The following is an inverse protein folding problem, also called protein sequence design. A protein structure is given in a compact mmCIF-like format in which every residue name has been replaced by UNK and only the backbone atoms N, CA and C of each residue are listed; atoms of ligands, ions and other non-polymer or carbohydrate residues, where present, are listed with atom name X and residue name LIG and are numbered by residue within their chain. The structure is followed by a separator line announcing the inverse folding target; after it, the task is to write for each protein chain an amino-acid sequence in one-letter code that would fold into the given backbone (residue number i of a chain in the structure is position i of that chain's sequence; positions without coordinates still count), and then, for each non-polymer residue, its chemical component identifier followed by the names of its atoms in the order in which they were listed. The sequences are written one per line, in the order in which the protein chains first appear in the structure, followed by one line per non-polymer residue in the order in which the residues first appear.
data_IF_426698849459
#
_entry.id   IF_426698849459
#
_cell.length_a   1.000
_cell.length_b   1.000
_cell.length_c   1.000
_cell.angle_alpha   90.00
_cell.angle_beta   90.00
_cell.angle_gamma   90.00
#
_symmetry.space_group_name_H-M   'P 1'
#
loop_
_entity.id
_entity.type
_entity.pdbx_description
1 polymer ?
#
# COMPACT_ATOMS: atom_id res chain seq x y z
N UNK A 1 -21.35 -30.12 12.20
CA UNK A 1 -21.35 -29.28 13.07
C UNK A 1 -20.05 -28.64 13.50
N UNK A 2 -18.89 -29.19 13.24
CA UNK A 2 -17.43 -29.43 13.66
C UNK A 2 -16.51 -28.32 13.44
N UNK A 3 -16.76 -27.96 11.88
CA UNK A 3 -16.14 -27.07 10.88
C UNK A 3 -16.54 -25.54 11.60
N UNK A 4 -17.35 -25.48 12.01
CA UNK A 4 -17.64 -24.41 12.17
C UNK A 4 -17.01 -23.78 13.55
N UNK A 5 -16.61 -24.14 14.67
CA UNK A 5 -15.99 -23.74 15.95
C UNK A 5 -14.30 -23.62 15.32
N UNK A 6 -13.99 -24.32 14.71
CA UNK A 6 -12.60 -24.17 14.30
C UNK A 6 -12.32 -22.61 14.12
N UNK A 7 -12.78 -21.69 12.82
CA UNK A 7 -13.10 -20.46 12.64
C UNK A 7 -12.88 -19.45 14.10
N UNK A 8 -13.45 -19.93 14.82
CA UNK A 8 -14.47 -18.81 16.10
C UNK A 8 -12.80 -19.03 16.96
N UNK A 9 -11.92 -19.79 16.94
CA UNK A 9 -10.28 -20.04 17.61
C UNK A 9 -9.72 -18.09 17.94
N UNK A 10 -8.98 -17.57 18.48
CA UNK A 10 -7.74 -16.87 19.11
C UNK A 10 -7.33 -16.90 17.42
N UNK A 11 -6.37 -18.12 17.46
CA UNK A 11 -5.68 -18.04 15.99
C UNK A 11 -6.04 -18.19 14.96
N UNK A 12 -7.36 -18.11 14.62
CA UNK A 12 -8.24 -17.99 13.41
C UNK A 12 -8.38 -16.45 13.41
N UNK A 13 -8.81 -15.81 14.34
CA UNK A 13 -8.71 -14.15 14.40
C UNK A 13 -7.91 -13.98 14.56
N UNK A 14 -6.79 -14.71 14.86
CA UNK A 14 -4.88 -13.72 13.95
C UNK A 14 -4.92 -13.86 13.02
N UNK A 15 -5.04 -14.92 12.45
CA UNK A 15 -4.68 -15.55 11.22
C UNK A 15 -5.61 -14.01 10.21
N UNK A 16 -6.55 -13.64 10.47
CA UNK A 16 -7.69 -12.87 9.93
C UNK A 16 -7.02 -11.48 10.31
N UNK A 17 -6.70 -10.97 11.50
CA UNK A 17 -5.65 -10.05 11.55
C UNK A 17 -4.61 -10.05 10.14
N UNK A 18 -4.09 -10.97 10.33
CA UNK A 18 -2.68 -10.32 9.97
C UNK A 18 -2.85 -10.48 8.15
N UNK A 19 -3.75 -11.20 7.68
CA UNK A 19 -4.45 -11.21 6.29
C UNK A 19 -4.88 -9.14 6.54
N UNK A 20 -5.39 -8.52 6.66
CA UNK A 20 -6.08 -7.50 7.12
C UNK A 20 -4.89 -6.37 7.44
N UNK A 21 -4.25 -6.98 7.87
CA UNK A 21 -2.49 -5.85 8.20
C UNK A 21 -2.12 -6.25 6.46
N UNK A 22 -1.91 -6.83 6.08
CA UNK A 22 -1.47 -7.76 4.41
C UNK A 22 -2.09 -6.46 3.33
N UNK A 23 -3.06 -6.68 3.73
CA UNK A 23 -3.85 -5.89 2.74
C UNK A 23 -3.94 -4.56 2.59
N UNK A 24 -3.79 -3.78 4.33
CA UNK A 24 -3.99 -1.86 4.69
C UNK A 24 -2.93 -2.06 3.97
N UNK A 25 -1.15 -2.18 4.63
CA UNK A 25 0.11 -2.03 3.71
C UNK A 25 -0.16 -2.50 2.24
N UNK A 26 -0.77 -3.09 1.58
CA UNK A 26 -1.38 -2.93 -0.18
C UNK A 26 -1.49 -1.65 -0.72
N UNK A 27 -2.78 -1.11 0.34
CA UNK A 27 -3.70 -0.22 0.41
C UNK A 27 -2.26 0.88 0.02
N UNK A 28 -1.84 1.39 1.56
CA UNK A 28 -1.01 2.32 2.39
C UNK A 28 -0.06 2.10 0.68
N UNK A 29 0.16 1.39 0.33
CA UNK A 29 1.43 1.23 -0.94
C UNK A 29 0.89 2.11 -2.21
N UNK A 30 -0.09 1.62 -2.45
CA UNK A 30 -0.65 2.57 -3.50
C UNK A 30 -1.17 3.82 -3.53
N UNK A 31 -2.01 3.78 -2.28
CA UNK A 31 -1.59 5.28 -1.99
C UNK A 31 -0.48 6.31 -2.17
N UNK A 32 0.56 5.43 -1.68
CA UNK A 32 2.12 6.48 -1.84
C UNK A 32 2.42 6.58 -2.98
N UNK A 33 2.19 5.45 -4.14
CA UNK A 33 2.46 5.56 -5.63
C UNK A 33 1.39 7.17 -6.42
N UNK A 34 0.34 6.99 -6.01
CA UNK A 34 -0.87 7.83 -6.10
C UNK A 34 -0.29 9.81 -5.64
N UNK A 35 0.57 9.43 -4.73
CA UNK A 35 0.93 10.61 -4.00
C UNK A 35 1.91 11.17 -4.72
N UNK A 36 3.00 10.34 -5.00
CA UNK A 36 4.06 10.42 -6.21
C UNK A 36 3.89 11.08 -6.99
N UNK A 37 3.20 10.43 -8.18
CA UNK A 37 2.89 10.77 -9.47
C UNK A 37 1.94 12.01 -9.50
N UNK A 38 1.29 12.79 -8.17
CA UNK A 38 0.85 13.56 -7.94
C UNK A 38 1.75 14.67 -8.00
N UNK A 39 2.45 14.67 -7.00
CA UNK A 39 3.58 15.59 -6.70
C UNK A 39 4.32 15.97 -8.15
N UNK A 40 4.86 15.22 -8.31
CA UNK A 40 5.57 15.11 -10.14
C UNK A 40 4.47 15.74 -10.76
N UNK A 41 3.37 15.36 -11.19
CA UNK A 41 2.50 16.01 -12.11
C UNK A 41 2.46 17.71 -12.13
N UNK A 42 2.48 17.93 -10.47
CA UNK A 42 2.26 19.58 -9.86
C UNK A 42 3.64 20.01 -10.47
N UNK A 43 4.98 19.19 -9.67
CA UNK A 43 6.46 19.53 -10.04
C UNK A 43 6.87 20.41 -11.60
N UNK A 44 6.04 19.45 -12.20
CA UNK A 44 6.39 19.93 -13.76
C UNK A 44 4.73 20.78 -14.51
N UNK A 45 4.33 21.41 -13.39
CA UNK A 45 3.19 22.11 -13.84
C UNK A 45 2.52 21.66 -15.05
N UNK A 46 2.25 20.59 -14.83
CA UNK A 46 1.15 19.58 -15.88
C UNK A 46 -0.33 19.88 -15.10
N UNK A 47 -0.56 20.73 -13.80
CA UNK A 47 -2.09 20.42 -12.53
C UNK A 47 -2.21 22.23 -12.56
N UNK A 48 -3.16 22.82 -13.63
CA UNK A 48 -3.38 24.51 -13.78
C UNK A 48 -3.77 24.74 -12.50
N UNK A 49 -5.01 24.06 -12.32
CA UNK A 49 -6.63 24.18 -10.94
C UNK A 49 -6.29 23.11 -10.19
N UNK A 50 -7.09 23.48 -8.71
CA UNK A 50 -7.07 22.69 -7.46
C UNK A 50 -8.39 21.64 -7.68
N UNK A 51 -9.36 22.07 -8.73
CA UNK A 51 -10.35 21.22 -9.41
C UNK A 51 -9.68 19.89 -10.19
N UNK A 52 -8.79 20.26 -11.44
CA UNK A 52 -8.21 19.52 -12.20
C UNK A 52 -7.31 18.57 -11.25
N UNK A 53 -6.59 19.22 -10.07
CA UNK A 53 -6.16 17.85 -9.34
C UNK A 53 -6.63 17.39 -8.45
N UNK A 54 -7.91 17.55 -7.96
CA UNK A 54 -8.91 16.34 -7.36
C UNK A 54 -9.03 15.62 -8.33
N UNK A 55 -9.88 15.74 -9.92
CA UNK A 55 -9.96 14.90 -10.66
C UNK A 55 -8.80 13.68 -10.79
N UNK A 56 -8.17 14.80 -11.24
CA UNK A 56 -6.86 13.92 -11.36
C UNK A 56 -6.51 12.75 -10.58
N UNK A 57 -6.59 13.18 -9.21
CA UNK A 57 -6.26 12.31 -7.92
C UNK A 57 -7.11 11.09 -8.11
N UNK A 58 -8.06 11.42 -8.04
CA UNK A 58 -9.54 10.25 -8.37
C UNK A 58 -9.50 9.67 -9.04
N UNK A 59 -8.52 10.13 -10.21
CA UNK A 59 -8.16 9.31 -12.10
C UNK A 59 -7.45 8.34 -11.05
N UNK A 60 -5.96 8.75 -10.65
CA UNK A 60 -4.85 7.81 -10.35
C UNK A 60 -5.67 6.84 -9.24
N UNK A 61 -6.10 7.46 -8.03
CA UNK A 61 -6.88 6.04 -7.55
C UNK A 61 -7.72 5.09 -8.07
N UNK A 62 -8.60 5.20 -9.48
CA UNK A 62 -9.23 4.39 -9.88
C UNK A 62 -8.14 3.05 -10.94
N UNK A 63 -6.92 3.70 -10.95
CA UNK A 63 -5.90 2.70 -11.86
C UNK A 63 -5.28 2.00 -11.05
N UNK A 64 -5.22 0.58 -11.69
CA UNK A 64 -4.58 -0.69 -11.11
C UNK A 64 -3.16 -0.51 -10.64
N UNK A 65 -2.76 -1.36 -9.73
CA UNK A 65 -1.26 -0.51 -9.01
C UNK A 65 -0.48 -1.06 -10.39
N UNK A 66 -0.93 -2.18 -11.15
CA UNK A 66 0.67 -2.22 -12.38
C UNK A 66 0.51 -1.45 -13.33
N UNK A 67 -0.75 0.05 -13.53
CA UNK A 67 -0.74 0.73 -14.24
C UNK A 67 0.14 2.08 -13.67
N UNK A 68 0.39 2.51 -12.36
CA UNK A 68 0.78 3.48 -11.56
C UNK A 68 2.19 3.23 -11.79
N UNK A 69 2.44 1.87 -11.32
CA UNK A 69 3.65 1.60 -11.11
C UNK A 69 4.47 1.51 -13.11
N UNK A 70 3.62 1.45 -14.50
CA UNK A 70 4.33 1.54 -15.41
C UNK A 70 4.78 2.93 -15.60
N UNK A 71 3.18 3.82 -15.18
CA UNK A 71 3.86 5.47 -15.10
C UNK A 71 5.35 6.01 -14.63
N UNK A 72 5.29 5.91 -13.07
CA UNK A 72 6.69 6.20 -11.85
C UNK A 72 7.48 5.58 -12.54
N UNK A 73 7.88 4.22 -13.34
CA UNK A 73 9.09 3.96 -13.96
C UNK A 73 9.68 4.93 -15.51
N UNK A 74 8.53 5.48 -15.86
CA UNK A 74 9.14 6.44 -17.35
C UNK A 74 9.17 7.63 -16.43
N UNK A 75 8.99 7.95 -15.25
CA UNK A 75 9.99 9.37 -14.79
C UNK A 75 10.71 8.96 -12.88
N UNK A 76 10.87 8.32 -12.56
CA UNK A 76 11.79 8.23 -11.73
C UNK A 76 13.07 7.05 -12.47
N UNK A 77 14.45 7.43 -12.00
CA UNK A 77 15.35 6.81 -12.12
C UNK A 77 15.49 5.17 -11.54
N UNK A 78 14.64 4.81 -11.67
CA UNK A 78 14.67 3.25 -10.48
C UNK A 78 15.29 2.56 -11.02
N UNK A 79 16.59 2.03 -10.64
CA UNK A 79 17.99 0.90 -10.67
C UNK A 79 16.84 -0.35 -11.64
N UNK A 80 17.29 -0.92 -11.80
CA UNK A 80 16.72 -2.57 -12.56
C UNK A 80 16.04 -3.22 -11.29
N UNK A 81 16.79 -3.40 -9.90
CA UNK A 81 16.51 -4.01 -9.08
C UNK A 81 15.46 -3.52 -8.28
N UNK A 82 15.34 -2.31 -8.20
CA UNK A 82 14.21 -1.87 -7.58
C UNK A 82 13.18 -1.82 -8.37
N UNK A 83 12.87 -1.39 -9.64
CA UNK A 83 11.67 -1.91 -10.76
C UNK A 83 11.59 -3.35 -10.39
N UNK A 84 12.23 -3.97 -10.50
CA UNK A 84 12.16 -5.63 -9.94
C UNK A 84 11.28 -6.42 -9.09
N UNK A 85 11.81 -5.15 -7.81
CA UNK A 85 11.13 -5.71 -5.83
C UNK A 85 10.03 -4.96 -6.13
N UNK A 86 9.71 -3.81 -6.77
CA UNK A 86 8.63 -3.33 -7.10
C UNK A 86 7.50 -3.94 -7.94
N UNK A 87 7.91 -4.81 -9.15
CA UNK A 87 7.42 -5.81 -10.19
C UNK A 87 6.38 -6.84 -8.73
N UNK A 88 7.60 -7.31 -8.22
CA UNK A 88 7.16 -8.66 -7.12
C UNK A 88 6.01 -8.54 -6.00
N UNK A 89 6.67 -6.82 -5.50
CA UNK A 89 5.17 -6.86 -4.19
C UNK A 89 4.09 -6.75 -5.18
N UNK A 90 3.92 -6.23 -6.14
CA UNK A 90 2.61 -5.93 -6.89
C UNK A 90 1.83 -7.69 -7.19
N UNK A 91 2.68 -8.33 -7.95
CA UNK A 91 2.31 -9.27 -8.17
C UNK A 91 1.66 -10.36 -6.94
N UNK A 92 2.80 -9.90 -5.77
CA UNK A 92 2.15 -10.42 -4.72
C UNK A 92 0.91 -9.63 -3.67
N UNK A 93 1.02 -8.75 -3.91
CA UNK A 93 -0.22 -8.21 -3.68
C UNK A 93 -1.72 -8.41 -4.26
N UNK A 94 -1.62 -8.42 -5.64
CA UNK A 94 -2.26 -9.48 -6.48
C UNK A 94 -3.28 -10.42 -5.82
N UNK A 95 -1.98 -11.64 -6.07
CA UNK A 95 -2.07 -12.51 -5.10
C UNK A 95 -2.70 -12.65 -4.09
N UNK A 96 -2.38 -11.72 -2.65
CA UNK A 96 -3.22 -11.23 -1.42
C UNK A 96 -4.70 -11.28 -1.42
N UNK A 97 -4.95 -10.00 -2.45
CA UNK A 97 -6.19 -9.72 -2.56
C UNK A 97 -7.14 -10.69 -3.25
N UNK A 98 -6.51 -10.88 -4.39
CA UNK A 98 -7.87 -11.71 -5.14
C UNK A 98 -8.03 -13.52 -4.99
N UNK A 99 -6.41 -13.50 -4.59
CA UNK A 99 -6.59 -15.63 -4.96
C UNK A 99 -5.64 -16.15 -3.19
N UNK A 100 -5.66 -15.62 -2.70
CA UNK A 100 -4.41 -15.99 -1.42
C UNK A 100 -5.37 -16.71 -0.72
N UNK A 101 -7.01 -16.68 -0.30
CA UNK A 101 -7.49 -17.49 0.71
C UNK A 101 -8.54 -18.65 -0.42
N UNK A 102 -8.40 -18.23 -1.63
CA UNK A 102 -8.66 -19.39 -2.53
C UNK A 102 -7.97 -21.03 -2.55
N UNK A 103 -6.65 -20.84 -2.68
CA UNK A 103 -5.65 -21.39 -2.88
C UNK A 103 -5.13 -22.07 -1.02
N UNK A 104 -5.44 -21.13 -0.27
CA UNK A 104 -4.93 -21.43 0.95
C UNK A 104 -5.84 -22.21 2.02
N UNK A 105 -7.26 -21.93 1.33
CA UNK A 105 -8.64 -22.22 1.83
C UNK A 105 -8.54 -23.92 3.24
N UNK A 106 -7.89 -24.52 2.68
CA UNK A 106 -7.33 -25.69 4.01
C UNK A 106 -6.70 -25.47 4.81
N UNK A 107 -5.78 -25.11 4.56
CA UNK A 107 -4.92 -24.65 5.61
C UNK A 107 -5.31 -24.06 6.91
N UNK A 108 -6.52 -23.31 6.85
CA UNK A 108 -7.18 -22.64 7.44
C UNK A 108 -7.83 -23.16 8.49
N UNK A 109 -7.94 -24.72 8.26
CA UNK A 109 -8.90 -25.25 9.08
C UNK A 109 -7.88 -26.28 10.49
N UNK A 110 -6.51 -25.88 10.62
CA UNK A 110 -5.91 -26.70 11.04
C UNK A 110 -4.68 -25.60 11.86
N UNK A 111 -4.81 -25.74 12.95
CA UNK A 111 -3.32 -25.00 13.40
C UNK A 111 -1.90 -24.41 12.78
N UNK A 112 -1.38 -25.37 12.55
CA UNK A 112 -0.14 -25.76 11.75
C UNK A 112 -0.41 -24.94 10.40
N UNK A 113 -1.39 -25.16 9.65
CA UNK A 113 -1.90 -24.28 8.75
C UNK A 113 -2.12 -22.88 8.82
N UNK A 114 -2.71 -22.45 9.65
CA UNK A 114 -2.74 -21.06 10.43
C UNK A 114 -1.31 -20.53 10.62
N UNK A 115 -0.62 -21.31 11.24
CA UNK A 115 0.44 -20.46 11.74
C UNK A 115 1.52 -20.50 10.15
N UNK A 116 1.17 -21.16 9.00
CA UNK A 116 2.13 -20.84 7.70
C UNK A 116 1.45 -19.31 7.16
N UNK A 117 0.34 -19.84 7.19
CA UNK A 117 -0.28 -18.23 6.65
C UNK A 117 -0.44 -17.17 7.28
N UNK A 118 0.10 -16.72 8.67
CA UNK A 118 0.51 -15.86 9.50
C UNK A 118 2.09 -15.30 8.87
N UNK A 119 3.09 -16.42 8.66
CA UNK A 119 3.82 -16.17 8.70
C UNK A 119 4.45 -15.72 7.13
N UNK A 120 3.39 -16.42 6.15
CA UNK A 120 3.39 -15.43 4.53
C UNK A 120 3.16 -14.31 4.66
N UNK A 121 1.60 -14.23 5.60
CA UNK A 121 1.37 -13.03 5.33
C UNK A 121 1.75 -11.38 6.11
N UNK A 122 3.04 -11.93 7.17
CA UNK A 122 3.93 -11.33 7.94
C UNK A 122 5.26 -11.27 6.94
N UNK A 123 5.13 -11.37 6.22
CA UNK A 123 6.69 -11.72 5.31
C UNK A 123 6.56 -10.50 3.93
N UNK A 124 5.17 -11.01 4.05
CA UNK A 124 4.66 -10.12 2.97
C UNK A 124 4.14 -8.88 3.21
N UNK A 125 3.41 -8.35 4.65
CA UNK A 125 3.38 -6.83 5.06
C UNK A 125 4.68 -6.18 4.94
N UNK A 126 5.34 -6.72 5.76
CA UNK A 126 6.99 -6.74 5.63
C UNK A 126 7.41 -5.96 4.15
N UNK A 127 7.42 -6.69 3.27
CA UNK A 127 8.30 -6.43 2.09
C UNK A 127 7.29 -4.82 1.65
N UNK A 128 5.75 -5.19 2.20
CA UNK A 128 5.09 -3.96 1.24
C UNK A 128 5.51 -2.41 2.03
N UNK A 129 5.69 -2.51 3.49
CA UNK A 129 6.05 -1.27 4.23
C UNK A 129 7.53 -1.24 4.08
N UNK A 130 8.59 -1.94 3.62
CA UNK A 130 9.55 -1.80 3.38
C UNK A 130 9.52 -0.73 1.99
N UNK A 131 8.89 -1.60 1.21
CA UNK A 131 8.64 -0.91 0.01
C UNK A 131 8.33 0.99 -0.04
N UNK A 132 7.13 0.45 0.65
CA UNK A 132 5.89 1.99 0.99
C UNK A 132 7.35 3.00 1.62
N UNK A 133 8.01 2.67 2.53
CA UNK A 133 9.06 3.85 3.43
C UNK A 133 10.00 4.03 2.63
N UNK A 134 10.32 2.99 1.59
CA UNK A 134 11.25 4.02 0.12
C UNK A 134 11.17 4.89 0.01
N UNK A 135 9.45 4.60 -0.57
CA UNK A 135 8.75 5.25 -2.25
C UNK A 135 8.21 6.98 -0.63
N UNK A 136 8.11 6.74 0.21
CA UNK A 136 8.01 7.65 1.38
C UNK A 136 9.02 8.81 1.21
N UNK A 137 10.75 8.68 1.32
CA UNK A 137 11.58 8.80 1.13
C UNK A 137 11.57 10.05 -0.15
N UNK A 138 11.30 8.88 -1.43
CA UNK A 138 11.68 10.00 -2.61
C UNK A 138 10.21 10.96 -2.11
N UNK A 139 9.30 10.53 -2.43
CA UNK A 139 8.04 11.89 -1.73
C UNK A 139 8.16 12.97 -0.87
N UNK A 140 9.49 12.82 0.18
CA UNK A 140 9.84 14.02 1.42
C UNK A 140 10.55 14.87 0.31
N UNK A 141 11.57 13.82 -0.57
CA UNK A 141 12.51 14.89 -1.50
C UNK A 141 12.02 15.74 -2.13
N UNK A 142 10.54 15.00 -3.04
CA UNK A 142 10.04 16.16 -3.95
C UNK A 142 9.13 17.22 -3.18
N UNK A 143 8.86 17.14 -1.69
CA UNK A 143 8.38 17.95 -1.22
C UNK A 143 9.05 19.15 -0.86
N UNK A 144 10.48 19.28 -0.45
CA UNK A 144 11.21 19.44 0.01
C UNK A 144 11.34 20.87 -1.15
N UNK A 145 11.76 20.21 -2.52
CA UNK A 145 12.47 20.89 -3.92
C UNK A 145 11.13 21.89 -4.28
N UNK A 146 9.63 21.23 -3.73
CA UNK A 146 8.57 22.19 -4.11
C UNK A 146 8.33 23.42 -3.35
N UNK A 147 8.93 23.13 -1.98
CA UNK A 147 8.43 23.84 -0.91
C UNK A 147 7.26 23.96 -0.66
N UNK A 148 6.91 22.61 -0.67
CA UNK A 148 5.79 22.56 0.42
C UNK A 148 5.96 21.66 1.54
N UNK A 149 7.21 22.21 2.10
CA UNK A 149 7.10 21.67 3.40
C UNK A 149 7.23 22.44 4.95
N UNK A 150 6.26 23.34 4.14
CA UNK A 150 5.71 23.88 5.38
C UNK A 150 4.66 23.41 5.85
N UNK A 151 5.00 23.18 7.41
CA UNK A 151 4.55 23.02 8.73
C UNK A 151 3.29 22.87 8.79
N UNK A 152 2.50 21.52 9.05
CA UNK A 152 1.39 21.05 9.70
C UNK A 152 1.46 22.32 10.75
N UNK A 153 0.83 23.29 10.69
CA UNK A 153 0.61 24.33 11.97
C UNK A 153 -0.14 23.59 12.73
N UNK A 154 0.15 23.15 13.96
CA UNK A 154 -0.09 23.67 15.39
C UNK A 154 -0.95 23.37 15.45
N UNK A 155 -1.72 22.52 15.43
CA UNK A 155 -3.36 22.40 15.95
C UNK A 155 -3.26 23.27 17.02
N UNK A 156 -3.42 24.36 17.65
CA UNK A 156 -4.03 24.59 18.94
C UNK A 156 -5.49 23.95 18.66
N UNK A 157 -5.85 23.10 19.31
CA UNK A 157 -6.95 22.56 20.24
C UNK A 157 -7.33 23.96 21.19
N UNK A 158 -8.24 24.56 20.49
CA UNK A 158 -8.97 25.78 21.60
C UNK A 158 -9.49 25.12 22.80
N UNK A 159 -8.79 25.18 23.69
CA UNK A 159 -9.55 24.66 25.33
C UNK A 159 -11.14 25.83 25.02
N UNK A 160 -12.04 24.49 25.18
CA UNK A 160 -13.25 24.70 25.78
C UNK A 160 -13.41 24.84 27.04
N UNK A 161 -13.60 26.22 27.60
CA UNK A 161 -13.92 26.52 29.15
C UNK A 161 -15.33 25.68 29.57
#
# INVERSE_FOLDING_TARGET
MKQTRLLDSEHSKELFAYFGLAVYYSQALEQQLVNLLMLMKISQGKVPTEEDLADLYHQKLSNSLGQLVNEIQHHFPFSEAETEQLKEVWKLRNYIVHDYFKERIQETFSPAGRSRMIRELTSFKQQAQDLERKLQKYTSELYVKLGLDQEAEKGETPTQV
#
